data_IF_379220095539
#
_entry.id   IF_379220095539
#
_cell.length_a   1.000
_cell.length_b   1.000
_cell.length_c   1.000
_cell.angle_alpha   90.00
_cell.angle_beta   90.00
_cell.angle_gamma   90.00
#
_symmetry.space_group_name_H-M   'P 1'
#
loop_
_entity.id
_entity.type
_entity.pdbx_description
1 polymer ?
#
# COMPACT_ATOMS: atom_id res chain seq x y z
N UNK A 1 -16.53 -61.03 -22.28
CA UNK A 1 -16.98 -59.21 -22.18
C UNK A 1 -16.15 -59.43 -20.91
N UNK A 2 -16.38 -59.66 -19.20
CA UNK A 2 -16.15 -58.74 -18.16
C UNK A 2 -14.24 -58.27 -18.00
N UNK A 3 -13.71 -59.19 -18.77
CA UNK A 3 -12.10 -58.81 -18.85
C UNK A 3 -11.65 -57.55 -19.23
N UNK A 4 -12.49 -57.22 -20.65
CA UNK A 4 -12.09 -56.34 -21.16
C UNK A 4 -13.02 -54.44 -20.27
N UNK A 5 -14.09 -54.91 -19.87
CA UNK A 5 -15.04 -54.14 -19.18
C UNK A 5 -14.38 -53.46 -17.89
N UNK A 6 -13.11 -54.70 -17.08
CA UNK A 6 -11.66 -54.24 -16.20
C UNK A 6 -10.61 -53.70 -16.49
N UNK A 7 -10.82 -53.94 -17.91
CA UNK A 7 -9.22 -52.71 -18.57
C UNK A 7 -9.77 -51.67 -18.51
N UNK A 8 -10.30 -51.73 -19.04
CA UNK A 8 -11.51 -50.15 -19.77
C UNK A 8 -11.96 -49.38 -17.85
N UNK A 9 -11.91 -50.23 -16.96
CA UNK A 9 -11.88 -49.45 -15.48
C UNK A 9 -10.79 -49.14 -15.07
N UNK A 10 -9.32 -50.16 -15.17
CA UNK A 10 -7.73 -49.70 -14.81
C UNK A 10 -7.64 -48.13 -15.19
N UNK A 11 -7.66 -48.58 -16.92
CA UNK A 11 -7.40 -47.36 -17.47
C UNK A 11 -8.32 -46.44 -17.20
N UNK A 12 -9.57 -46.00 -16.40
CA UNK A 12 -10.04 -44.89 -16.22
C UNK A 12 -9.56 -44.77 -15.17
N UNK A 13 -8.85 -45.00 -14.06
CA UNK A 13 -8.88 -44.84 -12.81
C UNK A 13 -7.19 -44.46 -13.14
N UNK A 14 -6.07 -44.83 -13.92
CA UNK A 14 -4.76 -44.74 -14.07
C UNK A 14 -5.17 -43.06 -14.72
N UNK A 15 -6.15 -43.22 -15.45
CA UNK A 15 -5.93 -41.51 -16.41
C UNK A 15 -6.64 -40.89 -15.47
N UNK A 16 -7.14 -40.79 -14.13
CA UNK A 16 -7.66 -39.70 -13.11
C UNK A 16 -6.74 -39.44 -12.02
N UNK A 17 -5.83 -40.55 -11.52
CA UNK A 17 -4.93 -40.56 -11.21
C UNK A 17 -3.46 -39.71 -11.94
N UNK A 18 -3.20 -39.68 -13.12
CA UNK A 18 -2.55 -38.86 -13.81
C UNK A 18 -2.20 -37.30 -13.80
N UNK A 19 -4.00 -37.29 -13.82
CA UNK A 19 -4.85 -36.26 -14.28
C UNK A 19 -4.62 -35.11 -12.49
N UNK A 20 -4.50 -35.84 -11.59
CA UNK A 20 -4.53 -35.17 -10.62
C UNK A 20 -3.48 -34.85 -10.34
N UNK A 21 -1.99 -35.69 -10.37
CA UNK A 21 -0.53 -35.31 -10.15
C UNK A 21 -0.38 -34.03 -10.97
N UNK A 22 -0.98 -33.82 -12.59
CA UNK A 22 -0.74 -32.70 -13.38
C UNK A 22 -1.49 -31.65 -12.77
N UNK A 23 -2.37 -31.71 -12.26
CA UNK A 23 -3.27 -30.99 -11.54
C UNK A 23 -2.87 -29.79 -10.14
N UNK A 24 -1.70 -31.15 -9.61
CA UNK A 24 -0.62 -30.07 -8.40
C UNK A 24 0.08 -29.59 -9.02
N UNK A 25 1.39 -29.45 -10.12
CA UNK A 25 1.98 -29.03 -10.86
C UNK A 25 1.42 -27.84 -11.43
N UNK A 26 -0.14 -28.02 -12.28
CA UNK A 26 -0.88 -26.81 -12.85
C UNK A 26 -1.61 -26.19 -12.11
N UNK A 27 -1.45 -25.18 -11.32
CA UNK A 27 -2.17 -24.13 -10.35
C UNK A 27 -2.21 -23.10 -11.27
N UNK A 28 -3.15 -23.05 -12.13
CA UNK A 28 -3.72 -21.88 -12.97
C UNK A 28 -4.38 -21.40 -12.25
N UNK A 29 -3.51 -20.17 -11.93
CA UNK A 29 -4.57 -18.52 -11.43
C UNK A 29 -5.00 -17.70 -12.21
N UNK A 30 -6.28 -18.38 -12.81
CA UNK A 30 -7.04 -17.42 -13.61
C UNK A 30 -8.12 -17.02 -12.33
N UNK A 31 -7.36 -15.64 -12.31
CA UNK A 31 -8.24 -14.35 -11.78
C UNK A 31 -9.55 -14.29 -11.65
N UNK A 32 -10.96 -15.09 -11.38
CA UNK A 32 -11.86 -15.00 -11.73
C UNK A 32 -13.00 -13.73 -10.92
N UNK A 33 -12.08 -12.65 -10.86
CA UNK A 33 -12.61 -11.62 -9.65
C UNK A 33 -12.99 -10.71 -10.94
N UNK A 34 -14.18 -9.96 -11.21
CA UNK A 34 -14.24 -9.06 -12.18
C UNK A 34 -13.86 -7.75 -11.88
N UNK A 35 -13.67 -7.66 -10.53
CA UNK A 35 -12.60 -5.77 -9.56
C UNK A 35 -11.21 -5.97 -9.74
N UNK A 36 -10.80 -6.28 -10.64
CA UNK A 36 -9.23 -4.67 -11.18
C UNK A 36 -9.38 -3.72 -10.38
N UNK A 37 -9.98 -3.73 -9.46
CA UNK A 37 -9.89 -2.25 -8.19
C UNK A 37 -8.56 -2.26 -7.84
N UNK A 38 -7.75 -3.34 -7.54
CA UNK A 38 -6.60 -3.53 -7.02
C UNK A 38 -5.43 -3.94 -7.95
N UNK A 39 -5.89 -3.41 -9.13
CA UNK A 39 -4.46 -3.32 -10.21
C UNK A 39 -3.70 -2.29 -10.16
N UNK A 40 -2.82 -1.63 -10.35
CA UNK A 40 -2.22 -0.59 -10.77
C UNK A 40 -2.28 0.32 -12.17
N UNK A 41 -2.51 1.39 -12.34
CA UNK A 41 -2.60 1.38 -13.87
C UNK A 41 -1.30 1.35 -14.64
N UNK A 42 -1.29 1.12 -15.97
CA UNK A 42 -0.27 0.33 -16.91
C UNK A 42 0.63 1.37 -16.74
N UNK A 43 0.26 3.03 -16.62
CA UNK A 43 0.89 4.18 -16.76
C UNK A 43 1.83 3.96 -15.69
N UNK A 44 1.49 3.61 -14.09
CA UNK A 44 2.34 3.27 -13.10
C UNK A 44 2.80 2.40 -13.50
N UNK A 45 3.21 1.17 -14.19
CA UNK A 45 3.52 -0.14 -14.04
C UNK A 45 4.80 0.56 -15.23
N UNK A 46 4.79 1.32 -15.81
CA UNK A 46 5.78 1.66 -17.08
C UNK A 46 6.38 2.45 -16.07
N UNK A 47 5.86 3.61 -15.40
CA UNK A 47 6.74 4.44 -14.75
C UNK A 47 7.79 3.84 -13.54
N UNK A 48 7.32 2.82 -12.95
CA UNK A 48 7.72 1.49 -11.79
C UNK A 48 8.81 0.95 -12.53
N UNK A 49 8.52 0.31 -13.59
CA UNK A 49 10.00 -0.71 -14.68
C UNK A 49 10.71 0.22 -14.75
N UNK A 50 10.54 1.79 -15.29
CA UNK A 50 11.76 2.48 -15.91
C UNK A 50 12.52 3.45 -14.32
N UNK A 51 12.15 3.04 -13.21
CA UNK A 51 13.20 2.95 -12.27
C UNK A 51 14.60 2.99 -12.38
N UNK A 52 15.69 3.56 -12.53
CA UNK A 52 17.27 3.09 -12.58
C UNK A 52 17.77 3.22 -11.05
N UNK A 53 16.84 4.03 -10.03
CA UNK A 53 17.75 3.45 -8.97
C UNK A 53 16.82 3.31 -7.98
N UNK A 54 16.56 3.47 -6.78
CA UNK A 54 16.12 3.02 -5.50
C UNK A 54 15.10 4.23 -4.93
N UNK A 55 13.87 3.77 -4.79
CA UNK A 55 12.78 4.83 -4.48
C UNK A 55 12.49 4.37 -2.90
N UNK A 56 12.77 5.26 -2.25
CA UNK A 56 12.04 4.92 -0.39
C UNK A 56 11.60 5.77 -0.33
N UNK A 57 10.00 4.95 -0.10
CA UNK A 57 8.95 5.61 0.79
C UNK A 57 9.14 5.33 2.31
N UNK A 58 8.61 6.15 3.01
CA UNK A 58 8.57 6.04 4.43
C UNK A 58 6.92 6.48 4.54
N UNK A 59 6.26 5.86 5.54
CA UNK A 59 4.65 5.98 5.01
C UNK A 59 4.95 6.37 6.88
N UNK A 60 4.22 7.11 7.33
CA UNK A 60 4.06 7.75 9.05
C UNK A 60 2.43 7.42 9.15
N UNK A 61 2.18 6.59 9.14
CA UNK A 61 0.58 6.18 9.50
C UNK A 61 0.50 4.57 10.49
N UNK A 62 1.28 4.55 10.93
CA UNK A 62 1.37 3.22 11.74
C UNK A 62 0.94 3.68 13.48
N UNK A 63 0.96 2.93 13.97
CA UNK A 63 0.13 2.84 15.51
C UNK A 63 -0.59 1.86 15.86
N UNK A 64 -1.17 2.23 17.09
CA UNK A 64 -2.03 1.13 17.89
C UNK A 64 -3.71 1.49 17.82
N UNK A 65 -4.23 0.70 17.99
CA UNK A 65 -5.99 1.68 18.08
C UNK A 65 -6.04 2.73 17.01
N UNK A 66 -6.10 2.73 16.14
CA UNK A 66 -6.45 3.50 14.89
C UNK A 66 -8.37 3.36 14.50
N UNK A 67 -8.86 4.21 13.97
CA UNK A 67 -10.40 4.08 14.11
C UNK A 67 -9.97 2.99 12.73
N UNK A 68 -11.31 2.49 12.17
CA UNK A 68 -11.35 1.57 10.98
C UNK A 68 -11.03 2.10 9.69
N UNK A 69 -11.39 3.81 9.46
CA UNK A 69 -11.29 4.30 8.43
C UNK A 69 -9.64 4.45 8.11
N UNK A 70 -8.88 4.97 9.00
CA UNK A 70 -7.20 5.04 9.01
C UNK A 70 -7.20 3.48 9.15
N UNK A 71 -7.53 2.69 10.01
CA UNK A 71 -7.09 0.92 9.54
C UNK A 71 -6.83 1.15 8.33
N UNK A 72 -8.23 1.25 7.37
CA UNK A 72 -8.68 0.85 5.79
C UNK A 72 -7.62 1.69 5.00
N UNK A 73 -7.13 2.84 5.34
CA UNK A 73 -6.04 3.65 4.48
C UNK A 73 -4.98 3.05 4.58
N UNK A 74 -4.45 3.08 5.61
CA UNK A 74 -3.25 2.54 6.00
C UNK A 74 -3.12 0.40 5.23
N UNK A 75 -3.78 0.29 4.87
CA UNK A 75 -4.12 -1.36 4.76
C UNK A 75 -4.09 -1.00 2.69
N UNK A 76 -5.21 -0.11 2.43
CA UNK A 76 -5.04 0.39 1.03
C UNK A 76 -3.50 0.75 0.65
N UNK A 77 -2.96 1.67 1.20
CA UNK A 77 -1.56 1.95 1.05
C UNK A 77 -0.62 1.12 0.97
N UNK A 78 -0.59 0.15 2.13
CA UNK A 78 0.12 -1.27 2.05
C UNK A 78 0.03 -1.76 1.00
N UNK A 79 -0.97 -1.97 0.24
CA UNK A 79 -1.51 -3.04 -0.72
C UNK A 79 -0.81 -2.44 -2.15
N UNK A 80 -1.26 -1.01 -2.27
CA UNK A 80 -0.71 -0.19 -3.44
C UNK A 80 0.78 -0.47 -3.52
N UNK A 81 1.68 -0.20 -2.66
CA UNK A 81 2.68 -0.26 -2.21
C UNK A 81 3.85 -1.77 -2.39
N UNK A 82 3.14 -2.67 -1.82
CA UNK A 82 3.41 -3.73 -2.05
C UNK A 82 3.53 -4.14 -3.89
N UNK A 83 1.81 -4.06 -4.50
CA UNK A 83 2.23 -3.90 -5.88
C UNK A 83 2.81 -3.09 -6.47
N UNK A 84 3.64 -1.67 -6.07
CA UNK A 84 4.44 -1.24 -6.34
C UNK A 84 6.09 -1.51 -6.45
N UNK A 85 6.46 -2.67 -5.66
CA UNK A 85 7.28 -3.28 -5.26
C UNK A 85 7.41 -5.00 -6.51
N UNK A 86 6.05 -5.50 -6.12
CA UNK A 86 5.96 -6.43 -6.98
C UNK A 86 6.77 -6.12 -9.10
N UNK A 87 6.13 -4.45 -9.75
CA UNK A 87 6.34 -4.02 -10.69
C UNK A 87 8.02 -3.12 -10.63
N UNK A 88 8.33 -2.39 -9.61
CA UNK A 88 9.57 -1.62 -9.62
C UNK A 88 10.86 -2.86 -8.70
N UNK A 89 10.36 -3.85 -8.44
CA UNK A 89 11.15 -4.81 -8.10
C UNK A 89 12.21 -4.41 -7.02
N UNK A 90 13.28 -4.39 -6.94
CA UNK A 90 14.29 -4.20 -5.87
C UNK A 90 14.43 -2.54 -5.63
N UNK A 91 14.17 -1.73 -6.55
CA UNK A 91 14.42 -0.12 -7.04
C UNK A 91 12.77 0.12 -5.33
N UNK A 92 11.98 -0.18 -5.60
CA UNK A 92 10.69 -0.34 -4.79
C UNK A 92 11.79 -0.93 -2.79
N UNK A 93 11.69 0.35 -1.81
CA UNK A 93 11.80 -0.11 -0.69
C UNK A 93 10.58 0.99 0.03
N UNK A 94 9.29 0.33 0.98
CA UNK A 94 8.63 1.15 1.81
C UNK A 94 8.97 0.60 3.06
N UNK A 95 8.61 1.18 4.16
CA UNK A 95 8.44 1.32 5.55
C UNK A 95 7.02 1.61 5.95
N UNK A 96 6.34 1.47 6.80
CA UNK A 96 5.70 2.16 7.74
C UNK A 96 6.49 2.78 9.37
N UNK A 97 6.20 3.52 9.97
CA UNK A 97 6.82 4.18 10.67
C UNK A 97 5.66 4.85 11.63
N UNK A 98 5.53 4.56 13.03
CA UNK A 98 4.90 5.61 14.25
C UNK A 98 6.37 6.11 14.71
N UNK A 99 6.03 7.84 14.43
CA UNK A 99 6.70 8.82 15.24
C UNK A 99 7.23 9.10 16.63
N UNK A 100 6.19 8.30 17.19
CA UNK A 100 5.39 8.56 18.91
C UNK A 100 5.96 7.04 19.32
N UNK A 101 6.31 6.05 18.35
CA UNK A 101 7.16 4.78 19.25
C UNK A 101 8.71 5.02 19.61
N UNK A 102 8.97 5.89 18.73
CA UNK A 102 10.32 6.36 18.99
C UNK A 102 10.86 6.31 20.12
N UNK A 103 11.64 5.75 20.87
CA UNK A 103 11.95 5.50 22.20
C UNK A 103 12.67 6.68 22.81
N UNK A 104 13.75 7.22 21.76
CA UNK A 104 14.39 8.58 21.70
C UNK A 104 14.21 9.77 22.09
N UNK A 105 14.36 10.51 22.74
CA UNK A 105 13.19 11.68 22.53
C UNK A 105 13.58 12.95 21.75
N UNK A 106 15.37 12.93 21.63
CA UNK A 106 15.90 13.95 20.94
C UNK A 106 15.76 12.99 19.00
N UNK A 107 15.85 12.04 18.90
CA UNK A 107 15.61 11.52 17.75
C UNK A 107 14.15 11.62 17.71
N UNK A 108 13.38 11.51 18.34
CA UNK A 108 11.53 11.94 18.11
C UNK A 108 11.33 13.22 18.03
N UNK A 109 12.13 14.31 18.42
CA UNK A 109 12.10 15.29 18.43
C UNK A 109 12.23 16.14 17.26
N UNK A 110 13.77 15.65 16.69
CA UNK A 110 14.21 16.02 15.45
C UNK A 110 13.10 15.26 14.30
N UNK A 111 13.00 14.28 14.33
CA UNK A 111 11.84 13.61 13.57
C UNK A 111 10.42 14.50 13.47
N UNK A 112 9.81 14.89 14.47
CA UNK A 112 9.14 15.50 14.11
C UNK A 112 8.94 16.74 13.73
N UNK A 113 9.83 17.76 14.14
CA UNK A 113 10.42 18.91 13.32
C UNK A 113 10.73 18.79 11.78
N UNK A 114 11.29 17.41 11.54
CA UNK A 114 11.36 17.45 10.22
C UNK A 114 10.19 17.54 9.35
N UNK A 115 9.34 16.57 10.06
CA UNK A 115 7.71 16.32 9.25
C UNK A 115 6.92 17.59 9.08
N UNK A 116 6.89 18.21 10.35
CA UNK A 116 6.56 19.81 10.35
C UNK A 116 6.97 20.34 9.30
N UNK A 117 8.52 20.45 8.97
CA UNK A 117 8.95 21.29 8.07
C UNK A 117 8.48 21.05 6.96
N UNK A 118 8.21 19.71 6.73
CA UNK A 118 8.11 19.14 5.32
C UNK A 118 6.04 19.31 5.10
N UNK A 119 5.43 19.87 6.16
CA UNK A 119 4.21 19.73 5.83
C UNK A 119 3.55 18.72 6.45
N UNK A 120 3.76 17.86 6.71
CA UNK A 120 3.33 16.30 7.63
C UNK A 120 2.57 17.01 8.84
N UNK A 121 1.56 17.33 9.03
CA UNK A 121 2.10 18.01 10.67
C UNK A 121 0.52 16.69 11.50
N UNK A 122 0.81 16.35 12.68
CA UNK A 122 -0.12 15.50 13.58
C UNK A 122 -1.48 16.48 13.15
N UNK A 123 -2.81 15.06 13.52
CA UNK A 123 -3.49 15.22 13.52
C UNK A 123 -4.42 14.43 14.43
N UNK A 124 -5.24 15.00 14.92
CA UNK A 124 -5.98 14.47 16.48
C UNK A 124 -7.22 12.94 16.00
N UNK A 125 -6.86 11.76 16.45
CA UNK A 125 -8.54 11.18 16.34
C UNK A 125 -9.14 10.73 17.12
N UNK A 126 -10.03 10.45 17.42
CA UNK A 126 -10.98 9.98 18.42
C UNK A 126 -11.07 8.44 18.06
N UNK A 127 -10.12 7.56 18.87
CA UNK A 127 -10.89 6.16 19.30
C UNK A 127 -11.50 6.12 20.08
N UNK A 128 -12.80 4.86 19.71
CA UNK A 128 -13.40 4.25 21.14
C UNK A 128 -12.93 2.92 21.12
N UNK A 129 -12.44 2.53 22.58
CA UNK A 129 -12.02 1.29 22.76
C UNK A 129 -13.02 1.00 23.85
N UNK A 130 -13.57 0.02 24.38
CA UNK A 130 -14.43 -0.66 25.72
C UNK A 130 -15.13 0.53 26.21
N UNK A 131 -16.07 1.22 25.63
CA UNK A 131 -16.93 2.28 25.71
C UNK A 131 -15.90 3.91 26.43
N UNK A 132 -14.82 3.73 26.37
CA UNK A 132 -13.95 4.63 26.45
C UNK A 132 -13.41 5.21 25.31
N UNK A 133 -13.53 6.87 25.27
CA UNK A 133 -13.18 7.53 23.82
C UNK A 133 -12.19 8.12 24.13
N UNK A 134 -10.98 8.01 23.38
CA UNK A 134 -9.51 8.62 23.90
C UNK A 134 -9.44 8.91 22.57
N UNK A 135 -8.60 10.51 22.88
CA UNK A 135 -8.05 11.36 21.67
C UNK A 135 -7.03 10.57 21.70
N UNK A 136 -5.82 10.39 20.25
CA UNK A 136 -4.78 10.12 19.84
C UNK A 136 -4.65 10.82 18.49
N UNK A 137 -3.11 11.04 18.35
CA UNK A 137 -2.39 12.21 17.39
C UNK A 137 -1.88 11.01 16.34
N UNK A 138 -1.85 11.06 14.89
CA UNK A 138 -1.35 10.69 14.11
C UNK A 138 -1.17 11.29 13.23
N UNK A 139 0.02 11.35 12.71
CA UNK A 139 0.83 11.66 11.10
C UNK A 139 0.29 11.28 9.98
N UNK A 140 -0.76 12.06 8.95
CA UNK A 140 -1.24 11.59 7.88
C UNK A 140 -0.40 11.66 6.64
N UNK A 141 0.89 11.27 6.63
CA UNK A 141 1.89 11.68 5.57
C UNK A 141 2.94 10.20 5.36
N UNK A 142 3.38 10.74 3.79
CA UNK A 142 4.14 10.14 3.89
C UNK A 142 5.55 11.20 3.21
N UNK A 143 6.94 10.36 3.10
CA UNK A 143 8.44 10.85 2.27
C UNK A 143 8.17 10.08 1.28
N UNK A 144 8.91 10.20 0.26
CA UNK A 144 8.96 9.34 -1.03
C UNK A 144 10.45 10.20 -1.59
N UNK A 145 11.70 9.72 -1.49
CA UNK A 145 12.66 9.70 -1.62
C UNK A 145 13.16 9.12 -2.87
N UNK A 146 13.85 9.42 -4.12
CA UNK A 146 14.31 9.04 -5.56
C UNK A 146 15.73 9.86 -6.16
N UNK A 147 16.66 8.95 -5.85
CA UNK A 147 18.09 9.92 -5.94
C UNK A 147 18.23 11.07 -4.94
N UNK A 148 18.58 11.78 -5.39
CA UNK A 148 19.01 12.75 -4.64
C UNK A 148 17.93 13.80 -4.22
N UNK A 149 16.57 13.44 -4.28
CA UNK A 149 15.76 14.03 -3.88
C UNK A 149 14.84 13.75 -3.50
N UNK A 150 13.67 14.37 -2.22
CA UNK A 150 12.54 13.99 -1.47
C UNK A 150 11.87 14.73 -1.38
N UNK A 151 10.61 14.52 -1.96
CA UNK A 151 9.27 14.98 -1.16
C UNK A 151 8.45 14.48 -0.44
N UNK A 152 7.27 15.52 -0.07
CA UNK A 152 6.23 14.94 1.15
C UNK A 152 5.05 14.81 0.20
N UNK A 153 4.12 14.14 0.97
CA UNK A 153 3.28 13.10 0.59
C UNK A 153 1.75 13.55 1.84
N UNK A 154 1.05 14.21 1.39
CA UNK A 154 -0.42 14.65 2.19
C UNK A 154 -1.24 13.60 1.96
N UNK A 155 -1.30 12.14 3.02
CA UNK A 155 -2.49 11.02 3.36
C UNK A 155 -3.96 11.28 3.13
N UNK A 156 -4.18 12.99 3.62
CA UNK A 156 -5.31 13.05 4.01
C UNK A 156 -5.81 14.59 3.18
N UNK A 157 -6.50 15.20 2.84
CA UNK A 157 -6.41 16.30 2.27
C UNK A 157 -7.95 16.62 2.16
N UNK A 158 -8.03 17.80 3.26
CA UNK A 158 -9.25 18.32 3.62
C UNK A 158 -9.36 19.37 5.07
N UNK A 159 -9.87 20.00 5.42
CA UNK A 159 -9.86 21.14 6.35
C UNK A 159 -10.65 19.71 8.10
N UNK A 160 -9.23 19.46 8.80
CA UNK A 160 -9.65 18.50 9.31
C UNK A 160 -10.42 19.19 10.59
N UNK A 161 -10.65 20.95 10.63
CA UNK A 161 -11.36 20.97 11.63
C UNK A 161 -13.51 20.74 12.04
N UNK A 162 -13.86 20.37 10.64
CA UNK A 162 -14.88 19.47 10.31
C UNK A 162 -15.05 18.00 11.32
N UNK A 163 -14.81 17.98 12.53
CA UNK A 163 -14.87 16.25 13.32
C UNK A 163 -16.31 16.24 13.77
N UNK A 164 -16.76 15.74 12.86
CA UNK A 164 -18.09 14.38 13.13
C UNK A 164 -18.33 13.77 12.35
N UNK A 165 -18.36 13.96 11.02
CA UNK A 165 -19.26 13.01 9.87
C UNK A 165 -18.31 12.70 8.90
N UNK A 166 -17.55 13.49 8.54
CA UNK A 166 -16.42 13.69 7.24
C UNK A 166 -15.01 13.16 6.95
N UNK A 167 -14.97 12.36 8.28
CA UNK A 167 -13.57 11.68 7.85
C UNK A 167 -13.60 9.92 7.16
N UNK A 168 -15.23 9.64 7.45
CA UNK A 168 -14.99 8.47 6.16
C UNK A 168 -14.67 8.65 4.75
N UNK A 169 -15.49 9.89 4.25
CA UNK A 169 -15.58 10.03 3.26
C UNK A 169 -13.63 10.75 2.48
N UNK A 170 -13.63 12.08 3.28
CA UNK A 170 -12.15 12.00 3.09
C UNK A 170 -11.28 11.38 3.01
N UNK A 171 -11.21 9.83 3.88
CA UNK A 171 -10.55 8.78 3.71
C UNK A 171 -10.52 7.79 2.48
N UNK A 172 -12.00 8.15 1.87
CA UNK A 172 -12.43 7.23 0.61
C UNK A 172 -12.13 8.05 -0.48
N UNK A 173 -12.11 8.91 -0.50
CA UNK A 173 -11.73 10.45 -1.50
C UNK A 173 -9.58 9.64 -1.21
N UNK A 174 -9.10 9.66 -0.38
CA UNK A 174 -8.07 9.71 -0.41
C UNK A 174 -7.85 8.16 -0.89
N UNK A 175 -8.10 7.27 -0.57
CA UNK A 175 -8.08 6.02 -0.91
C UNK A 175 -8.16 6.27 -2.47
N UNK A 176 -9.08 6.69 -3.15
CA UNK A 176 -9.31 6.94 -4.51
C UNK A 176 -8.42 7.48 -4.93
N UNK A 177 -7.81 8.40 -4.54
CA UNK A 177 -6.39 8.95 -4.96
C UNK A 177 -5.04 8.38 -4.83
N UNK A 178 -4.74 7.66 -3.97
CA UNK A 178 -3.70 6.99 -3.43
C UNK A 178 -2.37 6.62 -4.61
N UNK A 179 -2.88 6.35 -5.86
CA UNK A 179 -2.25 5.82 -6.61
C UNK A 179 -1.44 6.99 -7.40
N UNK A 180 -2.07 7.74 -7.92
CA UNK A 180 -1.91 8.46 -8.36
C UNK A 180 -0.75 9.93 -7.65
N UNK A 181 -1.27 9.99 -6.24
CA UNK A 181 -0.30 10.69 -5.22
C UNK A 181 1.09 10.18 -5.36
N UNK A 182 0.98 8.48 -5.25
CA UNK A 182 2.14 7.94 -5.17
C UNK A 182 2.88 7.99 -6.25
N UNK A 183 2.18 7.57 -7.58
CA UNK A 183 3.00 7.41 -8.79
C UNK A 183 3.44 8.94 -9.45
N UNK A 184 2.82 10.45 -9.09
CA UNK A 184 3.02 11.33 -9.55
C UNK A 184 3.97 12.05 -8.31
N UNK A 185 4.49 11.74 -7.21
CA UNK A 185 5.39 11.84 -6.63
C UNK A 185 6.82 11.02 -7.11
N UNK A 186 6.57 10.11 -7.07
CA UNK A 186 7.54 9.48 -8.01
C UNK A 186 8.13 9.63 -9.28
N UNK A 187 6.91 10.39 -10.05
CA UNK A 187 7.52 10.79 -11.37
C UNK A 187 7.91 12.40 -11.76
N UNK A 188 7.34 13.04 -10.37
CA UNK A 188 7.61 14.84 -10.22
C UNK A 188 8.81 14.79 -9.55
N UNK A 189 9.58 14.02 -8.96
CA UNK A 189 10.73 13.64 -8.09
C UNK A 189 11.82 14.46 -9.29
N UNK A 190 12.04 15.62 -9.54
CA UNK A 190 12.80 16.34 -10.58
C UNK A 190 13.66 15.43 -11.48
N UNK A 191 13.44 14.94 -12.23
CA UNK A 191 14.59 14.37 -13.32
C UNK A 191 15.02 15.19 -13.28
N UNK A 192 16.36 15.63 -13.63
CA UNK A 192 17.01 17.34 -13.94
C UNK A 192 16.92 16.96 -15.46
N UNK A 193 16.57 17.67 -15.99
CA UNK A 193 16.00 18.90 -17.31
C UNK A 193 14.49 19.16 -17.55
N UNK A 194 14.35 20.59 -17.10
CA UNK A 194 13.61 21.25 -17.41
C UNK A 194 14.21 22.39 -16.98
N UNK A 195 14.96 22.80 -17.78
CA UNK A 195 15.43 24.41 -18.05
C UNK A 195 16.84 24.42 -19.26
N UNK A 196 15.79 24.52 -20.18
CA UNK A 196 16.38 25.31 -21.53
C UNK A 196 15.40 26.39 -21.63
#
# INVERSE_FOLDING_TARGET
>A
MKKKSFLYFGVGLLLVFVLNLLAQEFVWRIDLTEDKRYTISEASINLLESLEEEVLIKVYLEGEDFPADFKRLKNSIRELLEEFQLYGGKNIKFRFIDPLAIENAERRDTLLKELDQKGIRPTNVFVSKEGKRSEKLLFPGALVSYKNRQTSLLLIKGDQRASKNSSAEIINQSIENIEYEFASAIKNLPSKNASE
#
